data_IF_844994953429
#
_entry.id   IF_844994953429
#
_cell.length_a   1.000
_cell.length_b   1.000
_cell.length_c   1.000
_cell.angle_alpha   90.00
_cell.angle_beta   90.00
_cell.angle_gamma   90.00
#
_symmetry.space_group_name_H-M   'P 1'
#
loop_
_entity.id
_entity.type
_entity.pdbx_description
1 polymer ?
#
# COMPACT_ATOMS: atom_id res chain seq x y z
N UNK A 1 21.97 -64.33 35.28
CA UNK A 1 22.90 -62.95 34.86
C UNK A 1 22.36 -62.46 33.26
N UNK A 2 21.19 -62.23 33.20
CA UNK A 2 20.85 -61.66 31.85
C UNK A 2 20.80 -60.05 31.53
N UNK A 3 21.83 -59.72 31.02
CA UNK A 3 21.98 -58.26 30.48
C UNK A 3 20.97 -57.67 29.77
N UNK A 4 20.05 -56.63 29.56
CA UNK A 4 19.25 -56.45 28.66
C UNK A 4 19.43 -55.15 27.59
N UNK A 5 19.89 -54.95 27.10
CA UNK A 5 20.81 -53.80 26.21
C UNK A 5 18.92 -53.09 26.15
N UNK A 6 18.92 -51.54 26.26
CA UNK A 6 18.35 -50.77 25.75
C UNK A 6 18.47 -50.36 24.19
N UNK A 7 17.85 -50.14 23.18
CA UNK A 7 18.17 -49.71 22.39
C UNK A 7 17.62 -48.60 22.26
N UNK A 8 18.19 -47.10 22.50
CA UNK A 8 17.84 -45.93 21.98
C UNK A 8 17.15 -45.74 20.52
N UNK A 9 16.36 -45.57 19.97
CA UNK A 9 16.15 -45.48 18.91
C UNK A 9 15.67 -44.02 18.72
N UNK A 10 16.89 -43.45 17.84
CA UNK A 10 17.20 -41.68 17.49
C UNK A 10 15.85 -41.59 16.61
N UNK A 11 14.38 -41.13 16.58
CA UNK A 11 13.55 -40.56 15.74
C UNK A 11 14.29 -38.91 15.41
N UNK A 12 15.28 -39.11 14.16
CA UNK A 12 15.50 -38.16 13.13
C UNK A 12 14.38 -37.61 13.54
N UNK A 13 13.54 -36.41 13.78
CA UNK A 13 12.43 -35.61 12.90
C UNK A 13 13.18 -34.58 11.87
N UNK A 14 13.07 -34.64 10.80
CA UNK A 14 13.28 -34.11 9.44
C UNK A 14 12.11 -33.04 9.86
N UNK A 15 12.46 -31.56 10.44
CA UNK A 15 11.95 -30.22 10.39
C UNK A 15 11.65 -30.23 8.69
N UNK A 16 10.42 -30.81 7.73
CA UNK A 16 10.42 -30.47 6.53
C UNK A 16 10.17 -28.78 6.86
N UNK A 17 11.29 -27.76 6.54
CA UNK A 17 11.30 -26.69 6.35
C UNK A 17 10.04 -26.07 4.74
N UNK A 18 8.95 -26.15 5.22
CA UNK A 18 7.64 -25.63 4.04
C UNK A 18 7.80 -24.00 3.72
N UNK A 19 8.94 -24.20 2.51
CA UNK A 19 9.00 -23.04 1.94
C UNK A 19 7.71 -22.50 1.21
N UNK A 20 7.25 -20.93 1.59
CA UNK A 20 6.25 -20.75 1.59
C UNK A 20 6.43 -20.17 0.10
N UNK A 21 5.75 -20.86 -0.94
CA UNK A 21 5.86 -20.36 -2.09
C UNK A 21 5.04 -18.62 -1.83
N UNK A 22 5.64 -17.57 -1.57
CA UNK A 22 5.17 -16.65 -2.31
C UNK A 22 4.57 -16.24 -3.29
N UNK A 23 3.35 -16.59 -3.94
CA UNK A 23 3.22 -16.21 -4.67
C UNK A 23 3.34 -15.23 -5.76
N UNK A 24 4.13 -14.45 -6.63
CA UNK A 24 4.28 -12.96 -7.07
C UNK A 24 2.58 -12.72 -6.68
N UNK A 25 2.74 -11.50 -6.56
CA UNK A 25 1.71 -10.44 -6.20
C UNK A 25 1.54 -10.08 -7.88
N UNK A 26 1.15 -10.66 -8.92
CA UNK A 26 0.74 -10.52 -9.99
C UNK A 26 -0.64 -9.08 -9.96
N UNK A 27 -1.06 -8.95 -9.46
CA UNK A 27 -1.73 -7.67 -9.25
C UNK A 27 -1.06 -6.67 -10.10
N UNK A 28 -2.47 -6.21 -11.74
CA UNK A 28 -1.58 -5.04 -12.63
C UNK A 28 -2.24 -3.68 -11.91
N UNK A 29 -1.32 -2.81 -11.82
CA UNK A 29 -1.81 -1.87 -10.85
C UNK A 29 -1.32 -0.58 -12.25
N UNK A 30 -2.54 -0.03 -12.69
CA UNK A 30 -2.30 0.96 -13.90
C UNK A 30 -2.38 1.91 -13.58
N UNK A 31 -1.50 2.91 -14.61
CA UNK A 31 -0.90 4.20 -14.50
C UNK A 31 0.15 4.71 -13.15
N UNK A 32 -0.26 5.64 -12.27
CA UNK A 32 1.22 6.42 -11.45
C UNK A 32 1.00 5.61 -10.25
N UNK A 33 -0.04 4.75 -9.86
CA UNK A 33 -0.11 3.78 -8.64
C UNK A 33 1.03 2.64 -8.49
N UNK A 34 1.14 2.15 -9.39
CA UNK A 34 2.63 1.54 -9.57
C UNK A 34 3.94 2.72 -10.06
N UNK A 35 3.95 3.68 -9.72
CA UNK A 35 5.17 4.27 -9.26
C UNK A 35 5.76 4.52 -7.99
N UNK A 36 6.67 4.23 -8.19
CA UNK A 36 7.26 4.27 -6.39
C UNK A 36 7.01 5.64 -5.37
N UNK A 37 6.92 5.21 -4.09
CA UNK A 37 6.80 6.36 -3.21
C UNK A 37 7.57 7.66 -3.47
N UNK A 38 9.36 6.97 -3.63
CA UNK A 38 9.94 8.23 -4.18
C UNK A 38 9.90 9.33 -5.08
N UNK A 39 9.41 8.49 -6.23
CA UNK A 39 8.79 9.29 -7.34
C UNK A 39 7.77 10.30 -6.80
N UNK A 40 6.51 9.80 -5.87
CA UNK A 40 5.85 10.35 -5.56
C UNK A 40 5.91 11.66 -4.42
N UNK A 41 7.13 11.38 -3.93
CA UNK A 41 7.49 12.24 -2.98
C UNK A 41 8.07 13.53 -3.41
N UNK A 42 9.45 13.09 -4.43
CA UNK A 42 9.60 14.22 -5.93
C UNK A 42 9.16 15.38 -6.32
N UNK A 43 8.13 14.22 -6.68
CA UNK A 43 7.04 15.31 -7.24
C UNK A 43 6.17 16.48 -6.59
N UNK A 44 5.69 15.86 -5.31
CA UNK A 44 5.06 16.55 -4.22
C UNK A 44 5.66 17.54 -3.60
N UNK A 45 7.35 17.34 -3.11
CA UNK A 45 7.97 18.36 -2.55
C UNK A 45 8.86 19.00 -3.39
N UNK A 46 8.74 19.18 -4.64
CA UNK A 46 9.19 20.13 -6.27
C UNK A 46 8.04 21.09 -6.09
N UNK A 47 7.13 21.95 -5.02
CA UNK A 47 5.75 22.87 -5.18
C UNK A 47 6.47 23.77 -5.30
N UNK A 48 7.01 24.37 -6.02
CA UNK A 48 6.76 25.79 -5.95
C UNK A 48 6.09 26.24 -7.18
N UNK A 49 4.51 26.84 -7.15
CA UNK A 49 4.40 27.08 -8.11
C UNK A 49 5.09 27.30 -9.96
N UNK A 50 4.74 26.61 -10.26
CA UNK A 50 5.87 26.75 -11.68
C UNK A 50 6.96 26.08 -11.80
N UNK A 51 7.51 24.66 -11.16
CA UNK A 51 8.10 24.23 -11.24
C UNK A 51 8.01 22.84 -10.91
N UNK A 52 7.03 22.71 -10.69
CA UNK A 52 7.13 21.32 -10.55
C UNK A 52 7.45 20.23 -11.46
N UNK A 53 7.20 18.50 -11.33
CA UNK A 53 7.92 18.04 -12.56
C UNK A 53 6.34 18.03 -13.66
N UNK A 54 7.03 18.40 -14.30
CA UNK A 54 5.56 18.44 -15.86
C UNK A 54 5.94 17.23 -16.28
N UNK A 55 4.51 16.57 -16.39
CA UNK A 55 4.65 15.33 -17.29
C UNK A 55 3.84 16.05 -18.78
N UNK A 56 4.53 15.38 -19.75
CA UNK A 56 3.88 15.94 -21.27
C UNK A 56 3.30 14.74 -21.47
N UNK A 57 1.81 14.99 -22.05
CA UNK A 57 1.10 14.11 -22.52
C UNK A 57 1.30 14.32 -24.05
N UNK A 58 0.99 13.06 -24.95
CA UNK A 58 1.26 12.69 -26.43
C UNK A 58 0.23 14.01 -27.07
N UNK A 59 -0.40 15.03 -26.49
CA UNK A 59 -0.94 16.10 -27.64
C UNK A 59 -0.10 16.79 -27.32
N UNK A 60 0.86 17.52 -26.40
CA UNK A 60 1.78 18.26 -26.09
C UNK A 60 1.44 19.11 -24.80
N UNK A 61 0.18 18.96 -24.23
CA UNK A 61 -0.47 19.36 -22.97
C UNK A 61 0.63 18.99 -21.47
N UNK A 62 0.96 20.05 -20.85
CA UNK A 62 2.13 19.20 -19.46
C UNK A 62 0.98 19.19 -18.23
N UNK A 63 1.01 18.39 -17.61
CA UNK A 63 0.30 18.13 -16.12
C UNK A 63 1.53 18.13 -15.28
N UNK A 64 0.91 18.97 -14.24
CA UNK A 64 1.87 18.48 -13.01
C UNK A 64 1.91 17.34 -12.79
N UNK A 65 3.04 16.50 -11.90
CA UNK A 65 2.74 15.57 -11.41
C UNK A 65 2.37 15.23 -10.33
N UNK A 66 1.82 16.14 -9.53
CA UNK A 66 1.58 16.08 -8.03
C UNK A 66 -0.20 15.96 -8.59
N UNK A 67 -0.39 16.81 -9.36
CA UNK A 67 -2.11 16.92 -9.14
C UNK A 67 -2.48 15.16 -10.12
N UNK A 68 -1.58 14.77 -11.18
CA UNK A 68 -1.81 13.48 -11.95
C UNK A 68 -1.84 12.32 -10.30
N UNK A 69 -1.27 12.59 -9.73
CA UNK A 69 -1.15 11.87 -8.28
C UNK A 69 -2.26 12.00 -7.61
N UNK A 70 -2.82 13.36 -6.92
CA UNK A 70 -3.72 13.66 -6.52
C UNK A 70 -5.31 12.71 -6.89
N UNK A 71 -5.31 13.05 -8.34
CA UNK A 71 -6.30 12.43 -9.24
C UNK A 71 -6.72 11.11 -9.07
N UNK A 72 -5.43 10.43 -9.17
CA UNK A 72 -5.32 8.89 -8.84
C UNK A 72 -5.42 8.27 -7.67
N UNK A 73 -5.00 8.97 -6.62
CA UNK A 73 -5.49 8.78 -5.34
C UNK A 73 -6.98 9.18 -4.78
N UNK A 74 -7.67 10.06 -5.35
CA UNK A 74 -8.95 10.37 -5.53
C UNK A 74 -9.84 9.31 -5.82
N UNK A 75 -9.51 8.68 -7.49
CA UNK A 75 -9.93 7.80 -7.82
C UNK A 75 -9.77 6.46 -6.96
N UNK A 76 -8.66 6.18 -6.62
CA UNK A 76 -8.87 4.61 -5.70
C UNK A 76 -9.69 4.81 -4.39
N UNK A 77 -9.53 6.23 -3.59
CA UNK A 77 -10.43 6.35 -3.02
C UNK A 77 -11.95 5.85 -2.90
N UNK A 78 -12.35 6.66 -4.19
CA UNK A 78 -13.80 6.16 -4.73
C UNK A 78 -14.39 5.19 -4.91
N UNK A 79 -12.90 4.22 -6.05
CA UNK A 79 -13.28 3.05 -5.84
C UNK A 79 -13.49 1.92 -5.07
N UNK A 80 -12.61 1.96 -4.18
CA UNK A 80 -12.92 1.62 -2.76
C UNK A 80 -14.03 2.24 -1.81
N UNK A 81 -14.67 3.00 -1.97
CA UNK A 81 -15.87 3.66 -1.09
C UNK A 81 -17.21 3.07 -2.17
N UNK A 82 -16.77 2.50 -3.52
CA UNK A 82 -18.19 2.05 -4.01
C UNK A 82 -17.90 0.68 -4.25
N UNK A 83 -16.87 -0.17 -3.35
CA UNK A 83 -16.46 -1.41 -3.66
C UNK A 83 -17.92 -2.04 -2.09
N UNK A 84 -17.19 -0.45 -1.10
CA UNK A 84 -17.99 -1.01 0.03
C UNK A 84 -19.93 -0.28 0.31
N UNK A 85 -20.64 -1.14 0.67
CA UNK A 85 -21.90 -0.01 0.54
C UNK A 85 -22.22 -0.11 1.86
N UNK A 86 -21.06 -0.59 2.91
CA UNK A 86 -21.43 -0.16 4.28
C UNK A 86 -21.15 1.29 4.41
N UNK A 87 -21.90 2.11 4.99
CA UNK A 87 -21.51 3.33 5.10
C UNK A 87 -20.60 3.71 6.63
N UNK A 88 -20.49 2.78 7.71
CA UNK A 88 -19.43 2.34 8.52
C UNK A 88 -17.81 2.29 7.49
N UNK A 89 -17.67 1.76 6.71
CA UNK A 89 -16.64 2.07 6.10
C UNK A 89 -16.47 2.44 4.68
N UNK A 90 -17.04 3.77 4.62
CA UNK A 90 -16.61 4.83 3.63
C UNK A 90 -15.54 5.48 4.53
N UNK A 91 -14.69 5.62 3.85
CA UNK A 91 -13.66 6.51 3.79
C UNK A 91 -13.93 8.25 3.54
N UNK A 92 -14.20 9.06 4.66
CA UNK A 92 -14.72 9.60 4.72
C UNK A 92 -13.64 11.12 4.81
N UNK A 93 -12.28 10.77 5.37
CA UNK A 93 -11.30 11.66 4.88
C UNK A 93 -10.71 13.08 3.90
N UNK A 94 -10.98 13.98 3.98
CA UNK A 94 -10.53 14.63 2.98
C UNK A 94 -9.03 14.24 2.42
N UNK A 95 -8.98 14.96 1.20
CA UNK A 95 -7.93 14.93 0.13
C UNK A 95 -6.41 15.06 0.87
N UNK A 96 -6.73 16.57 2.04
CA UNK A 96 -5.51 17.15 2.45
C UNK A 96 -4.76 15.80 3.61
N UNK A 97 -6.25 14.90 4.25
CA UNK A 97 -5.69 14.03 5.54
C UNK A 97 -5.24 12.97 4.68
N UNK A 98 -5.40 12.85 3.69
CA UNK A 98 -5.38 11.42 2.69
C UNK A 98 -3.54 11.44 2.28
N UNK A 99 -3.64 12.93 1.34
CA UNK A 99 -2.09 13.47 1.21
C UNK A 99 -1.22 13.49 2.07
N UNK A 100 -1.33 13.83 3.33
CA UNK A 100 -0.71 14.13 4.48
C UNK A 100 -0.12 12.49 5.18
N UNK A 101 -0.96 12.31 5.20
CA UNK A 101 -1.11 10.33 5.61
C UNK A 101 -0.21 9.56 4.38
N UNK A 102 -0.23 9.53 3.33
CA UNK A 102 0.13 9.07 2.33
C UNK A 102 1.41 9.66 2.71
N UNK A 103 2.13 10.69 2.26
CA UNK A 103 2.89 11.45 2.40
C UNK A 103 4.18 10.55 3.70
N UNK A 104 3.61 10.91 4.61
CA UNK A 104 4.32 10.59 5.70
C UNK A 104 4.67 8.80 5.72
N UNK A 105 3.93 8.08 5.37
CA UNK A 105 3.84 6.32 4.62
C UNK A 105 5.26 6.41 3.80
N UNK A 106 4.82 6.94 2.70
CA UNK A 106 5.79 6.80 1.48
C UNK A 106 7.50 7.60 2.32
N UNK A 107 7.83 8.42 2.94
CA UNK A 107 8.92 8.73 3.38
C UNK A 107 9.49 7.37 4.34
N UNK A 108 9.06 6.28 4.90
CA UNK A 108 9.27 5.62 5.56
C UNK A 108 9.55 4.10 4.65
N UNK A 109 8.91 4.35 3.46
CA UNK A 109 8.95 3.46 2.01
C UNK A 109 9.15 3.89 1.07
N UNK A 110 10.35 4.19 0.67
CA UNK A 110 10.45 5.03 -0.56
C UNK A 110 10.51 4.52 -2.02
N UNK A 111 10.57 3.07 -1.29
CA UNK A 111 10.93 1.40 -2.51
C UNK A 111 9.71 0.94 -2.66
N UNK A 112 8.38 1.60 -1.99
CA UNK A 112 7.06 0.29 -2.13
C UNK A 112 6.47 1.39 -3.43
N UNK A 113 5.52 1.05 -4.15
CA UNK A 113 4.84 1.28 -4.91
C UNK A 113 3.85 2.39 -4.02
N UNK A 114 3.41 3.41 -5.22
CA UNK A 114 2.07 4.20 -4.35
C UNK A 114 0.97 3.54 -4.15
N UNK A 115 0.53 2.42 -5.01
CA UNK A 115 -0.81 1.94 -4.22
C UNK A 115 -0.58 0.96 -3.28
N UNK A 116 0.56 0.58 -2.27
CA UNK A 116 0.57 0.23 -1.43
C UNK A 116 0.43 1.17 -0.49
N UNK A 117 1.05 2.37 -0.21
CA UNK A 117 0.67 3.52 0.31
C UNK A 117 -0.96 3.22 0.67
N UNK A 118 -1.54 3.71 -0.76
CA UNK A 118 -2.93 4.11 -0.70
C UNK A 118 -3.77 2.32 0.22
N UNK A 119 -3.66 1.40 -0.25
CA UNK A 119 -3.82 -0.02 0.33
C UNK A 119 -3.65 0.16 1.99
N UNK A 120 -2.27 0.44 2.81
CA UNK A 120 -2.47 0.99 3.90
C UNK A 120 -3.32 2.28 4.13
N UNK A 121 -2.86 2.76 3.99
CA UNK A 121 -4.00 4.08 4.51
C UNK A 121 -5.69 3.53 4.36
N UNK A 122 -6.42 2.65 3.21
CA UNK A 122 -7.75 1.90 3.66
C UNK A 122 -8.24 1.62 4.46
N UNK A 123 -6.83 0.68 4.70
CA UNK A 123 -6.78 -0.80 5.78
C UNK A 123 -6.92 0.12 7.00
N UNK A 124 -5.77 1.24 7.22
CA UNK A 124 -6.07 1.93 8.73
C UNK A 124 -7.23 2.43 8.98
N UNK A 125 -7.67 2.94 8.26
CA UNK A 125 -9.05 3.93 8.10
C UNK A 125 -10.02 2.94 8.23
N UNK A 126 -10.45 1.21 7.89
CA UNK A 126 -11.52 0.36 8.50
C UNK A 126 -10.96 -0.41 10.06
N UNK A 127 -9.82 -0.11 9.96
CA UNK A 127 -9.11 -0.54 11.62
C UNK A 127 -9.78 0.67 12.23
N UNK A 128 -9.55 1.55 12.57
CA UNK A 128 -9.91 2.57 13.27
C UNK A 128 -11.73 2.81 13.56
N UNK A 129 -12.37 2.69 12.34
CA UNK A 129 -13.27 2.19 12.46
C UNK A 129 -14.16 1.22 13.08
N UNK A 130 -13.71 -0.23 12.81
CA UNK A 130 -13.75 -0.70 13.61
C UNK A 130 -13.95 -1.02 15.51
N UNK A 131 -12.60 -0.70 15.95
CA UNK A 131 -12.55 -0.26 16.67
C UNK A 131 -12.99 1.37 17.44
N UNK A 132 -13.94 1.76 16.98
CA UNK A 132 -14.89 2.75 17.54
C UNK A 132 -15.83 2.28 18.71
N UNK A 133 -15.75 2.86 19.61
CA UNK A 133 -17.18 2.47 20.20
C UNK A 133 -18.54 2.46 19.71
N UNK A 134 -19.55 2.25 19.88
CA UNK A 134 -20.94 2.34 19.48
C UNK A 134 -20.90 3.73 20.29
N UNK A 135 -22.15 4.90 19.90
CA UNK A 135 -22.53 5.40 21.05
C UNK A 135 -23.78 5.14 22.21
#
# INVERSE_FOLDING_TARGET
MRKTALACLFLTFVAGGGFGQTTPDTTVVHGIGGKSCGDYLSAVLDHAPGTGMQIKQADGEYFDAAFVQSEWLAGFMTAMNMMWSEPAMQITADAATIDAWIRKWCEQHPDSALVHAAAAFVREQFLTQLTKPEP
#
